data_IF_274928191746
#
_entry.id   IF_274928191746
#
_cell.length_a   1.000
_cell.length_b   1.000
_cell.length_c   1.000
_cell.angle_alpha   90.00
_cell.angle_beta   90.00
_cell.angle_gamma   90.00
#
_symmetry.space_group_name_H-M   'P 1'
#
loop_
_entity.id
_entity.type
_entity.pdbx_description
1 polymer ?
#
# COMPACT_ATOMS: atom_id res chain seq x y z
N UNK A 1 31.63 8.25 10.31
CA UNK A 1 31.62 6.68 10.29
C UNK A 1 31.18 5.73 11.11
N UNK A 2 29.81 5.53 10.71
CA UNK A 2 29.07 4.88 11.12
C UNK A 2 29.42 3.28 11.13
N UNK A 3 29.45 2.45 11.94
CA UNK A 3 29.83 0.99 11.77
C UNK A 3 29.12 0.34 10.92
N UNK A 4 29.91 -0.18 9.66
CA UNK A 4 29.04 -0.92 9.01
C UNK A 4 28.01 -2.05 9.44
N UNK A 5 28.69 -2.59 10.48
CA UNK A 5 28.04 -3.48 11.01
C UNK A 5 26.46 -3.54 12.23
N UNK A 6 26.38 -1.94 12.00
CA UNK A 6 25.36 -1.53 12.79
C UNK A 6 24.34 -1.02 11.60
N UNK A 7 24.64 -0.97 10.27
CA UNK A 7 23.72 -0.55 9.29
C UNK A 7 22.37 -0.98 9.31
N UNK A 8 22.30 -2.55 9.19
CA UNK A 8 21.59 -3.43 8.56
C UNK A 8 20.26 -3.40 9.49
N UNK A 9 20.77 -3.53 11.09
CA UNK A 9 20.26 -3.09 12.26
C UNK A 9 18.96 -2.09 12.60
N UNK A 10 20.04 -0.95 12.21
CA UNK A 10 19.12 0.45 11.71
C UNK A 10 18.55 0.88 10.74
N UNK A 11 18.52 -0.34 10.15
CA UNK A 11 17.73 -0.37 8.41
C UNK A 11 16.63 -0.69 8.95
N UNK A 12 16.52 -2.01 9.90
CA UNK A 12 14.96 -2.03 10.63
C UNK A 12 14.19 -1.37 11.33
N UNK A 13 15.34 -0.28 12.16
CA UNK A 13 14.13 0.77 12.92
C UNK A 13 13.88 1.54 11.99
N UNK A 14 14.78 2.43 10.59
CA UNK A 14 14.76 3.07 9.90
C UNK A 14 13.19 2.42 9.18
N UNK A 15 12.85 1.39 8.80
CA UNK A 15 11.75 0.80 8.09
C UNK A 15 10.74 0.78 8.83
N UNK A 16 10.50 0.40 10.04
CA UNK A 16 9.31 0.63 11.05
C UNK A 16 8.83 2.37 11.11
N UNK A 17 10.01 3.11 11.43
CA UNK A 17 9.54 5.05 11.58
C UNK A 17 8.82 4.82 10.25
N UNK A 18 9.51 4.57 9.07
CA UNK A 18 8.83 4.82 7.72
C UNK A 18 7.75 4.20 7.23
N UNK A 19 7.39 3.36 7.96
CA UNK A 19 6.22 2.50 8.05
C UNK A 19 4.83 3.08 9.16
N UNK A 20 5.29 3.72 9.75
CA UNK A 20 4.30 4.51 10.53
C UNK A 20 4.30 6.00 10.02
N UNK A 21 5.37 6.63 9.86
CA UNK A 21 5.27 7.92 9.27
C UNK A 21 4.29 7.66 7.37
N UNK A 22 4.07 6.63 6.76
CA UNK A 22 3.25 6.61 5.54
C UNK A 22 1.81 5.99 6.42
N UNK A 23 1.54 5.55 7.86
CA UNK A 23 0.39 5.23 8.10
C UNK A 23 0.05 6.76 8.35
N UNK A 24 0.86 7.82 8.94
CA UNK A 24 0.27 9.24 9.44
C UNK A 24 -0.06 9.60 7.74
N UNK A 25 0.27 9.90 6.92
CA UNK A 25 -0.28 9.97 5.86
C UNK A 25 -1.15 9.84 5.05
N UNK A 26 -1.62 8.39 5.31
CA UNK A 26 -2.29 7.52 5.08
C UNK A 26 -3.73 8.27 5.46
N UNK A 27 -3.72 8.17 6.61
CA UNK A 27 -4.60 8.60 7.61
C UNK A 27 -5.40 10.34 7.06
N UNK A 28 -4.42 11.10 6.54
CA UNK A 28 -4.23 12.33 6.09
C UNK A 28 -4.81 12.51 4.74
N UNK A 29 -4.85 10.88 3.88
CA UNK A 29 -4.85 11.73 2.80
C UNK A 29 -6.08 11.78 1.71
N UNK A 30 -5.88 12.42 0.82
CA UNK A 30 -6.96 12.49 -0.45
C UNK A 30 -7.60 11.46 -0.71
N UNK A 31 -8.88 11.01 -1.40
CA UNK A 31 -9.03 9.77 -2.03
C UNK A 31 -8.04 9.11 -2.99
N UNK A 32 -7.44 10.26 -4.40
CA UNK A 32 -6.57 9.82 -4.95
C UNK A 32 -5.40 9.77 -4.12
N UNK A 33 -4.32 10.19 -3.68
CA UNK A 33 -3.31 10.39 -3.14
C UNK A 33 -3.75 8.26 -1.71
N UNK A 34 -4.72 7.99 -1.58
CA UNK A 34 -4.85 7.15 -0.69
C UNK A 34 -5.32 5.98 -1.61
N UNK A 35 -5.61 5.71 -2.53
CA UNK A 35 -5.72 5.10 -4.06
C UNK A 35 -3.87 4.66 -4.25
N UNK A 36 -3.30 5.49 -4.67
CA UNK A 36 -2.15 5.50 -4.90
C UNK A 36 -0.91 4.95 -4.09
N UNK A 37 -0.88 5.28 -2.57
CA UNK A 37 -0.59 4.46 -1.34
C UNK A 37 -0.93 3.17 -1.30
N UNK A 38 -2.46 2.98 -1.14
CA UNK A 38 -2.63 1.58 -1.23
C UNK A 38 -2.18 0.51 -2.24
N UNK A 39 -2.37 1.25 -3.56
CA UNK A 39 -1.82 0.36 -4.93
C UNK A 39 -0.81 0.26 -5.02
N UNK A 40 0.27 1.31 -3.95
CA UNK A 40 1.79 0.69 -3.98
C UNK A 40 2.07 -0.08 -2.77
N UNK A 41 1.37 -0.24 -1.71
CA UNK A 41 1.33 -0.91 -0.42
C UNK A 41 1.38 -2.65 -0.66
N UNK A 42 -0.04 -2.74 -1.86
CA UNK A 42 -0.32 -3.58 -2.05
C UNK A 42 -0.13 -4.30 -3.29
N UNK A 43 0.78 -3.36 -4.03
CA UNK A 43 1.21 -4.71 -5.19
C UNK A 43 1.48 -5.53 -4.85
N UNK A 44 1.34 -6.74 -5.68
CA UNK A 44 1.37 -8.58 -5.84
C UNK A 44 2.89 -8.72 -5.98
N UNK A 45 3.69 -7.53 -6.80
CA UNK A 45 4.90 -8.05 -7.26
C UNK A 45 6.04 -7.46 -6.45
N UNK A 46 5.68 -6.31 -6.38
CA UNK A 46 6.78 -5.16 -5.88
C UNK A 46 6.20 -4.31 -4.28
N UNK A 47 5.22 -4.27 -3.89
CA UNK A 47 4.69 -3.69 -3.07
C UNK A 47 5.50 -3.98 -1.49
N UNK A 48 5.08 -3.23 -0.75
CA UNK A 48 5.32 -3.50 0.67
C UNK A 48 5.39 -4.07 1.30
N UNK A 49 3.76 -4.93 1.02
CA UNK A 49 3.46 -6.66 1.54
C UNK A 49 4.37 -7.62 0.88
N UNK A 50 4.33 -7.34 -0.18
CA UNK A 50 4.80 -8.62 -1.21
C UNK A 50 6.81 -8.64 -0.23
N UNK A 51 7.64 -7.49 -0.15
CA UNK A 51 8.43 -7.56 0.21
C UNK A 51 9.16 -7.60 1.68
N UNK A 52 8.02 -7.23 2.56
CA UNK A 52 7.93 -8.13 3.43
C UNK A 52 7.50 -9.30 4.07
N UNK A 53 6.60 -10.26 3.00
CA UNK A 53 6.72 -11.52 3.28
C UNK A 53 8.28 -11.80 2.82
N UNK A 54 9.29 -11.81 1.68
CA UNK A 54 9.89 -12.34 1.21
C UNK A 54 11.33 -11.98 2.68
N UNK A 55 11.00 -11.12 3.45
CA UNK A 55 11.58 -10.72 4.12
C UNK A 55 11.70 -11.89 5.51
N UNK A 56 10.52 -11.58 5.90
CA UNK A 56 9.94 -12.63 6.76
C UNK A 56 10.32 -14.20 6.19
N UNK A 57 10.50 -14.25 5.23
CA UNK A 57 10.56 -15.65 4.28
C UNK A 57 12.20 -16.02 4.63
N UNK A 58 13.59 -15.12 4.34
CA UNK A 58 14.29 -15.48 5.20
C UNK A 58 14.71 -15.55 6.01
N UNK A 59 13.97 -14.32 7.56
CA UNK A 59 14.28 -14.67 8.52
C UNK A 59 13.64 -16.49 9.23
N UNK A 60 11.92 -17.05 8.72
CA UNK A 60 11.84 -18.11 8.75
C UNK A 60 13.22 -19.16 8.60
N UNK A 61 13.76 -19.04 7.27
CA UNK A 61 15.05 -19.75 6.93
C UNK A 61 15.89 -19.63 8.28
N UNK A 62 16.17 -18.55 7.95
CA UNK A 62 17.05 -18.43 9.22
C UNK A 62 16.70 -19.21 10.75
N UNK A 63 15.37 -18.76 11.48
CA UNK A 63 14.98 -19.69 12.24
C UNK A 63 15.16 -20.77 12.25
N UNK A 64 14.46 -21.64 11.01
CA UNK A 64 14.42 -23.11 10.81
C UNK A 64 16.43 -24.29 11.00
N UNK A 65 17.07 -23.06 9.99
CA UNK A 65 18.72 -23.69 10.84
C UNK A 65 18.90 -23.18 11.90
N UNK A 66 18.63 -22.30 12.91
CA UNK A 66 19.11 -21.71 13.95
C UNK A 66 18.18 -23.20 15.04
N UNK A 67 16.66 -23.69 14.70
CA UNK A 67 16.33 -24.73 15.51
C UNK A 67 16.93 -25.76 14.83
N UNK A 68 17.64 -25.87 14.09
CA UNK A 68 18.41 -27.02 13.71
C UNK A 68 20.00 -27.47 14.36
N UNK A 69 20.23 -26.28 14.80
CA UNK A 69 21.27 -26.27 15.38
C UNK A 69 20.98 -26.11 17.14
N UNK A 70 19.82 -26.17 17.57
CA UNK A 70 19.32 -26.19 18.96
C UNK A 70 19.49 -24.64 19.36
N UNK A 71 19.26 -23.82 19.30
CA UNK A 71 19.56 -22.46 19.30
C UNK A 71 18.47 -21.74 19.61
N UNK A 72 17.40 -21.83 18.66
CA UNK A 72 15.87 -21.77 19.31
C UNK A 72 14.91 -22.80 19.06
N UNK A 73 13.64 -22.61 19.91
CA UNK A 73 13.08 -23.87 20.05
C UNK A 73 12.01 -23.89 18.21
N UNK A 74 11.87 -25.34 18.29
CA UNK A 74 11.37 -25.43 17.23
C UNK A 74 9.63 -24.68 16.59
N UNK A 75 9.33 -24.23 17.73
CA UNK A 75 8.43 -23.55 17.53
C UNK A 75 8.43 -22.46 17.06
N UNK A 76 9.23 -21.64 17.12
CA UNK A 76 9.29 -20.10 16.66
C UNK A 76 9.86 -20.52 15.17
N UNK A 77 10.20 -21.36 15.10
CA UNK A 77 10.25 -21.99 13.44
C UNK A 77 9.10 -22.00 13.04
N UNK A 78 8.16 -22.99 13.28
CA UNK A 78 6.77 -23.25 12.59
C UNK A 78 6.01 -21.85 12.60
N UNK A 79 6.33 -21.18 13.97
CA UNK A 79 5.35 -19.96 13.99
C UNK A 79 5.60 -19.46 12.75
N UNK A 80 7.10 -18.91 12.82
CA UNK A 80 7.59 -18.00 11.31
C UNK A 80 7.30 -18.65 10.43
N UNK A 81 7.24 -19.97 9.52
CA UNK A 81 7.07 -20.75 8.65
C UNK A 81 5.40 -19.73 8.43
N UNK A 82 4.22 -20.18 9.45
CA UNK A 82 3.05 -20.41 9.68
C UNK A 82 2.48 -18.88 9.01
N UNK A 83 3.29 -17.88 9.44
CA UNK A 83 2.97 -16.55 9.54
C UNK A 83 3.57 -15.95 7.69
N UNK A 84 4.38 -16.53 7.17
CA UNK A 84 4.94 -16.06 5.80
C UNK A 84 3.87 -16.74 4.79
N UNK A 85 3.41 -18.15 5.41
CA UNK A 85 2.36 -18.78 4.77
C UNK A 85 1.09 -18.12 4.65
N UNK A 86 0.63 -17.26 5.69
CA UNK A 86 -0.59 -16.48 6.11
C UNK A 86 -0.24 -15.31 5.00
N UNK A 87 0.94 -14.63 5.05
CA UNK A 87 1.10 -13.23 4.27
C UNK A 87 0.97 -13.55 3.22
N UNK A 88 1.67 -14.34 2.58
CA UNK A 88 1.31 -15.17 1.02
C UNK A 88 -0.21 -15.06 0.47
N UNK A 89 -0.96 -16.11 1.39
CA UNK A 89 -2.03 -16.05 0.99
C UNK A 89 -2.78 -14.50 1.15
N UNK A 90 -3.01 -14.08 2.10
CA UNK A 90 -3.51 -12.50 2.23
C UNK A 90 -3.03 -11.97 0.74
N UNK A 91 -1.53 -11.17 0.90
CA UNK A 91 -1.11 -10.95 -0.88
C UNK A 91 -2.18 -11.08 -2.20
N UNK A 92 -1.73 -12.95 -2.30
CA UNK A 92 -3.05 -13.50 -3.27
C UNK A 92 -4.73 -12.85 -3.27
N UNK A 93 -5.18 -12.89 -2.12
CA UNK A 93 -6.67 -12.04 -1.95
C UNK A 93 -6.29 -10.86 -2.11
N UNK A 94 -5.32 -9.96 -2.04
CA UNK A 94 -5.47 -8.87 -2.17
C UNK A 94 -4.66 -8.29 -3.84
N UNK A 95 -4.31 -8.99 -4.06
CA UNK A 95 -4.07 -8.66 -5.76
C UNK A 95 -5.07 -8.51 -6.50
N UNK A 96 -6.67 -9.16 -6.37
CA UNK A 96 -7.63 -8.84 -7.24
C UNK A 96 -8.25 -7.31 -6.97
N UNK A 97 -8.18 -6.93 -5.69
CA UNK A 97 -8.71 -5.84 -5.35
C UNK A 97 -7.80 -4.51 -5.57
N UNK A 98 -6.39 -4.64 -5.64
CA UNK A 98 -5.79 -3.42 -5.81
C UNK A 98 -6.12 -2.92 -7.46
N UNK A 99 -6.04 -3.46 -8.45
CA UNK A 99 -6.48 -2.38 -9.35
C UNK A 99 -8.36 -1.50 -9.49
N UNK A 100 -8.71 -1.94 -7.93
CA UNK A 100 -9.77 -0.98 -8.00
C UNK A 100 -8.95 0.31 -7.24
N UNK A 101 -8.16 -0.05 -6.34
CA UNK A 101 -7.45 1.51 -5.92
C UNK A 101 -6.76 1.99 -6.55
N UNK A 102 -6.59 1.75 -7.79
CA UNK A 102 -5.48 1.92 -8.62
C UNK A 102 -6.84 3.18 -9.39
N UNK A 103 -7.92 2.72 -10.01
CA UNK A 103 -8.54 3.14 -10.56
C UNK A 103 -9.76 3.88 -9.73
N UNK A 104 -9.56 4.01 -8.22
CA UNK A 104 -9.83 5.58 -7.19
C UNK A 104 -9.40 6.10 -7.39
N UNK A 105 -7.67 6.22 -7.20
CA UNK A 105 -7.03 7.01 -7.76
C UNK A 105 -7.12 8.36 -8.99
N UNK A 106 -7.24 7.03 -9.88
CA UNK A 106 -7.31 7.78 -11.15
C UNK A 106 -9.05 8.76 -12.00
N UNK A 107 -9.43 8.31 -10.78
CA UNK A 107 -10.72 9.51 -11.03
C UNK A 107 -10.48 10.71 -10.68
N UNK A 108 -10.96 11.31 -11.90
CA UNK A 108 -11.06 13.16 -11.62
C UNK A 108 -12.13 13.37 -10.25
N UNK A 109 -11.24 14.24 -9.26
CA UNK A 109 -12.40 14.77 -8.69
C UNK A 109 -13.09 15.76 -9.17
N UNK A 110 -14.52 15.58 -9.09
CA UNK A 110 -15.42 15.74 -9.97
C UNK A 110 -15.90 17.41 -9.54
N UNK A 111 -14.84 18.40 -10.26
CA UNK A 111 -14.97 19.35 -10.19
C UNK A 111 -16.69 19.99 -10.70
N UNK A 112 -17.26 20.71 -9.52
CA UNK A 112 -17.98 21.64 -9.81
C UNK A 112 -18.34 21.97 -10.96
N UNK A 113 -18.76 21.27 -12.26
CA UNK A 113 -18.72 22.39 -13.34
C UNK A 113 -20.40 23.11 -12.97
N UNK A 114 -20.07 24.46 -12.34
CA UNK A 114 -21.14 25.24 -12.13
C UNK A 114 -22.16 25.05 -14.04
N UNK A 115 -23.94 24.94 -13.36
CA UNK A 115 -24.13 24.82 -14.71
C UNK A 115 -24.13 26.07 -15.91
N UNK A 116 -24.28 25.29 -17.02
CA UNK A 116 -23.78 26.52 -18.44
C UNK A 116 -24.71 27.53 -17.83
N UNK A 117 -24.66 28.75 -17.87
CA UNK A 117 -25.34 30.32 -17.55
C UNK A 117 -26.20 30.15 -18.44
N UNK A 118 -27.71 29.89 -18.55
CA UNK A 118 -28.75 30.26 -19.69
C UNK A 118 -28.39 31.27 -20.47
N UNK A 119 -27.99 30.90 -22.11
CA UNK A 119 -27.81 32.21 -23.11
C UNK A 119 -29.23 32.41 -22.86
N UNK A 120 -29.59 34.19 -22.57
CA UNK A 120 -30.65 34.85 -23.25
C UNK A 120 -30.49 35.39 -25.09
N UNK A 121 -31.14 33.93 -25.60
CA UNK A 121 -31.30 33.70 -26.51
C UNK A 121 -32.91 34.39 -26.94
N UNK A 122 -32.60 35.47 -27.90
CA UNK A 122 -33.99 35.65 -28.41
C UNK A 122 -35.69 36.50 -28.11
N UNK A 123 -35.47 37.41 -28.41
CA UNK A 123 -36.40 38.42 -28.35
C UNK A 123 -37.04 38.41 -29.30
N UNK A 124 -38.00 37.62 -29.46
CA UNK A 124 -39.45 37.52 -30.68
C UNK A 124 -39.80 39.16 -31.15
N UNK A 125 -39.54 39.61 -32.05
CA UNK A 125 -40.35 41.02 -32.35
C UNK A 125 -41.74 40.15 -33.09
N UNK A 126 -42.86 40.66 -32.26
CA UNK A 126 -44.05 40.40 -32.97
C UNK A 126 -44.43 41.52 -33.82
N UNK A 127 -44.02 41.35 -34.93
CA UNK A 127 -44.89 42.55 -35.92
C UNK A 127 -46.07 42.77 -36.28
N UNK A 128 -47.30 43.41 -35.78
CA UNK A 128 -48.63 43.96 -35.63
C UNK A 128 -48.99 44.33 -37.16
N UNK A 129 -49.96 43.77 -37.57
CA UNK A 129 -50.52 44.13 -38.86
C UNK A 129 -51.74 45.10 -38.10
#
# INVERSE_FOLDING_TARGET
>A
MTDPSTYPVRLAEDIASLIETLHEHLCQATRAEAGEILGTVLDPEDGVLSRLTDLLGTGSRFAQNQAHNGMLPPEVCLAMGRTVNELNSVGEDLAEPVDSFKKVAAQPSATHAFPPKPAASAMVVRRSR
#
